data_IF_500762933698
#
_entry.id   IF_500762933698
#
_cell.length_a   1.000
_cell.length_b   1.000
_cell.length_c   1.000
_cell.angle_alpha   90.00
_cell.angle_beta   90.00
_cell.angle_gamma   90.00
#
_symmetry.space_group_name_H-M   'P 1'
#
loop_
_entity.id
_entity.type
_entity.pdbx_description
1 polymer ?
#
# COMPACT_ATOMS: atom_id res chain seq x y z
N UNK A 1 -1.00 -15.68 -27.18
CA UNK A 1 -0.48 -16.23 -27.74
C UNK A 1 0.35 -17.21 -26.32
N UNK A 2 1.09 -18.93 -26.17
CA UNK A 2 1.61 -19.54 -25.76
C UNK A 2 2.74 -19.35 -26.11
N UNK A 3 3.91 -18.91 -25.21
CA UNK A 3 5.37 -18.20 -24.95
C UNK A 3 5.43 -19.76 -25.10
N UNK A 4 6.67 -19.67 -26.30
CA UNK A 4 7.79 -20.91 -26.14
C UNK A 4 8.22 -21.26 -24.72
N UNK A 5 7.92 -22.70 -24.18
CA UNK A 5 7.96 -22.90 -22.88
C UNK A 5 9.68 -22.58 -22.37
N UNK A 6 10.25 -22.32 -23.10
CA UNK A 6 11.82 -22.95 -22.48
C UNK A 6 12.37 -21.93 -22.29
N UNK A 7 11.92 -19.99 -22.25
CA UNK A 7 13.04 -19.29 -22.48
C UNK A 7 12.06 -19.18 -20.69
N UNK A 8 13.29 -18.62 -19.39
CA UNK A 8 13.02 -18.41 -18.08
C UNK A 8 12.30 -16.95 -18.55
N UNK A 9 11.53 -16.20 -17.58
CA UNK A 9 10.62 -14.83 -17.74
C UNK A 9 11.52 -14.23 -16.74
N UNK A 10 12.03 -12.85 -17.32
CA UNK A 10 13.25 -12.12 -16.49
C UNK A 10 11.90 -11.21 -15.48
N UNK A 11 12.21 -11.01 -14.70
CA UNK A 11 11.68 -9.90 -13.31
C UNK A 11 12.92 -9.13 -12.93
N UNK A 12 12.64 -7.66 -13.29
CA UNK A 12 13.37 -6.63 -12.33
C UNK A 12 12.42 -5.99 -11.86
N UNK A 13 12.79 -6.12 -10.12
CA UNK A 13 12.34 -5.74 -9.02
C UNK A 13 12.76 -4.20 -8.54
N UNK A 14 12.59 -3.10 -8.65
CA UNK A 14 12.49 -2.02 -8.57
C UNK A 14 12.21 -1.65 -6.84
N UNK A 15 13.48 -1.29 -5.97
CA UNK A 15 12.95 -1.61 -4.47
C UNK A 15 13.34 0.22 -4.36
N UNK A 16 12.48 1.14 -3.57
CA UNK A 16 12.53 2.36 -3.32
C UNK A 16 13.07 2.61 -2.06
N UNK A 17 13.41 3.45 -1.32
CA UNK A 17 13.95 3.51 -0.07
C UNK A 17 12.33 3.33 0.87
N UNK A 18 12.88 2.85 2.09
CA UNK A 18 11.64 2.77 3.01
C UNK A 18 10.41 1.44 2.33
N UNK A 19 10.75 0.74 1.11
CA UNK A 19 10.20 -0.17 0.43
C UNK A 19 9.59 -1.22 1.46
N UNK A 20 8.20 -1.61 0.61
CA UNK A 20 7.89 -2.64 1.95
C UNK A 20 8.58 -3.95 1.87
N UNK A 21 9.42 -4.68 2.76
CA UNK A 21 10.56 -5.75 2.29
C UNK A 21 9.44 -7.20 2.34
N UNK A 22 8.73 -6.92 2.96
CA UNK A 22 7.59 -8.28 2.99
C UNK A 22 6.62 -8.95 2.05
N UNK A 23 6.17 -7.72 1.52
CA UNK A 23 5.29 -7.48 0.32
C UNK A 23 6.37 -8.15 -0.98
N UNK A 24 8.16 -7.38 -0.94
CA UNK A 24 9.15 -7.51 -2.05
C UNK A 24 9.36 -9.40 -1.94
N UNK A 25 9.80 -10.13 -0.76
CA UNK A 25 10.25 -10.99 -0.41
C UNK A 25 9.07 -12.19 -0.71
N UNK A 26 7.48 -11.65 -0.43
CA UNK A 26 6.29 -12.17 -0.83
C UNK A 26 6.04 -12.37 -2.17
N UNK A 27 6.49 -11.36 -3.09
CA UNK A 27 6.76 -11.27 -4.08
C UNK A 27 8.01 -12.32 -5.23
N UNK A 28 9.11 -12.14 -4.30
CA UNK A 28 9.84 -13.23 -4.84
C UNK A 28 9.90 -14.58 -5.00
N UNK A 29 9.42 -15.09 -3.65
CA UNK A 29 9.74 -16.22 -2.62
C UNK A 29 9.05 -17.03 -4.08
N UNK A 30 7.85 -17.23 -3.99
CA UNK A 30 7.36 -18.08 -5.20
C UNK A 30 7.74 -18.52 -6.60
N UNK A 31 8.34 -17.73 -6.88
CA UNK A 31 9.11 -17.59 -8.33
C UNK A 31 10.65 -18.70 -8.01
N UNK A 32 11.21 -18.54 -6.75
CA UNK A 32 12.19 -19.45 -6.51
C UNK A 32 11.69 -20.93 -6.14
N UNK A 33 10.39 -20.73 -5.55
CA UNK A 33 9.81 -21.92 -4.94
C UNK A 33 9.24 -23.02 -6.80
N UNK A 34 8.80 -22.28 -7.13
CA UNK A 34 8.56 -22.30 -8.29
C UNK A 34 9.67 -23.26 -9.28
N UNK A 35 10.62 -22.68 -8.98
CA UNK A 35 12.35 -23.11 -10.13
C UNK A 35 12.65 -24.67 -8.89
N UNK A 36 12.57 -24.54 -7.77
CA UNK A 36 13.20 -24.96 -6.74
C UNK A 36 12.22 -26.38 -7.44
N UNK A 37 10.94 -26.42 -7.37
CA UNK A 37 10.32 -27.99 -7.08
C UNK A 37 9.90 -28.59 -8.60
N UNK A 38 10.28 -27.77 -9.63
CA UNK A 38 9.94 -28.18 -11.06
C UNK A 38 11.90 -28.35 -11.05
N UNK A 39 12.76 -28.39 -10.80
CA UNK A 39 14.34 -28.47 -11.22
C UNK A 39 14.54 -27.84 -12.47
N UNK A 40 13.51 -26.39 -12.91
CA UNK A 40 14.18 -25.92 -13.95
C UNK A 40 13.96 -24.47 -13.69
N UNK A 41 14.79 -23.63 -14.10
CA UNK A 41 14.81 -22.29 -14.17
C UNK A 41 13.70 -21.97 -15.25
N UNK A 42 12.78 -21.62 -14.06
CA UNK A 42 11.18 -20.95 -15.13
C UNK A 42 11.21 -19.61 -15.01
N UNK A 43 11.95 -18.96 -13.83
CA UNK A 43 11.88 -17.49 -13.36
C UNK A 43 13.60 -17.07 -13.04
N UNK A 44 13.61 -15.80 -13.42
CA UNK A 44 15.19 -15.00 -12.97
C UNK A 44 14.43 -14.23 -12.67
N UNK A 45 15.05 -13.47 -11.72
CA UNK A 45 14.99 -11.79 -11.28
C UNK A 45 16.05 -11.19 -10.48
N UNK A 46 16.36 -9.89 -11.01
CA UNK A 46 17.11 -8.56 -10.60
C UNK A 46 16.47 -7.44 -9.21
N UNK A 47 16.97 -7.62 -7.91
CA UNK A 47 16.65 -6.35 -7.24
C UNK A 47 17.57 -5.50 -7.41
N UNK A 48 17.20 -4.39 -7.80
CA UNK A 48 17.87 -3.28 -8.22
C UNK A 48 17.15 -1.91 -7.42
N UNK A 49 18.42 -1.07 -6.94
CA UNK A 49 17.69 0.49 -6.73
C UNK A 49 18.19 1.53 -7.74
N UNK A 50 17.61 2.62 -7.21
CA UNK A 50 18.28 3.95 -8.84
C UNK A 50 20.27 3.34 -8.96
N UNK A 51 20.79 3.77 -7.99
CA UNK A 51 21.57 4.00 -7.57
C UNK A 51 22.54 2.97 -7.17
N UNK A 52 21.88 1.48 -6.85
CA UNK A 52 22.52 0.38 -6.59
C UNK A 52 22.68 0.36 -4.95
N UNK A 53 23.65 -0.70 -4.47
CA UNK A 53 24.28 -0.38 -3.28
C UNK A 53 22.84 -0.99 -2.54
N UNK A 54 23.36 -0.62 -0.87
CA UNK A 54 22.45 -1.29 0.16
C UNK A 54 21.03 -0.34 -0.01
N UNK A 55 19.77 -0.80 -0.23
CA UNK A 55 18.47 -0.09 0.50
C UNK A 55 17.93 -0.36 1.75
N UNK A 56 17.58 0.55 2.51
CA UNK A 56 16.73 0.36 3.85
C UNK A 56 15.18 0.18 3.61
N UNK A 57 14.74 -1.01 4.06
CA UNK A 57 13.78 -1.51 4.03
C UNK A 57 12.75 -0.25 5.40
N UNK A 58 10.81 -0.33 5.20
CA UNK A 58 10.09 0.52 5.80
C UNK A 58 10.02 -0.54 7.38
N UNK A 59 10.82 -1.68 7.55
CA UNK A 59 10.71 -2.22 8.74
C UNK A 59 12.54 -2.41 9.48
N UNK A 60 13.40 -1.27 8.66
CA UNK A 60 14.95 -1.19 9.33
C UNK A 60 15.95 -1.70 8.76
N UNK A 61 14.93 -2.99 8.54
CA UNK A 61 16.06 -3.91 7.38
C UNK A 61 17.37 -3.68 5.97
N UNK A 62 17.85 -3.88 5.82
CA UNK A 62 18.81 -3.62 4.74
C UNK A 62 19.12 -4.86 3.47
N UNK A 63 18.66 -4.81 1.90
CA UNK A 63 19.41 -5.18 1.15
C UNK A 63 20.19 -4.91 0.39
N UNK A 64 20.98 -5.79 -0.17
CA UNK A 64 21.77 -5.08 -0.96
C UNK A 64 21.26 -4.98 -2.60
N UNK A 65 21.20 -4.75 -3.34
CA UNK A 65 20.83 -4.10 -4.55
C UNK A 65 21.47 -3.62 -5.86
N UNK A 66 21.47 -4.27 -7.03
CA UNK A 66 21.97 -3.80 -8.28
C UNK A 66 21.58 -2.24 -8.82
N UNK A 67 22.42 -1.46 -9.54
CA UNK A 67 21.75 -0.91 -10.12
C UNK A 67 20.59 -0.97 -11.14
N UNK A 68 19.46 0.39 -11.42
CA UNK A 68 18.59 -0.34 -12.66
C UNK A 68 18.75 -0.73 -13.77
N UNK A 69 20.19 -0.11 -13.94
CA UNK A 69 20.78 -1.00 -15.46
C UNK A 69 20.50 -2.05 -15.54
N UNK A 70 21.14 -2.83 -14.33
CA UNK A 70 21.30 -3.78 -14.70
C UNK A 70 19.72 -5.03 -14.57
N UNK A 71 18.74 -4.43 -14.63
CA UNK A 71 17.35 -4.68 -14.95
C UNK A 71 17.03 -4.13 -16.81
N UNK A 72 17.49 -3.27 -17.06
CA UNK A 72 17.54 -3.58 -18.64
C UNK A 72 18.66 -4.13 -19.45
N UNK A 73 20.18 -5.16 -18.70
CA UNK A 73 21.08 -5.72 -19.40
C UNK A 73 20.08 -7.03 -19.32
N UNK A 74 19.46 -7.70 -18.16
CA UNK A 74 18.49 -9.07 -17.87
C UNK A 74 17.45 -9.08 -18.67
N UNK A 75 17.22 -7.66 -20.13
CA UNK A 75 15.82 -7.48 -21.01
C UNK A 75 14.47 -8.26 -20.04
N UNK A 76 14.31 -7.54 -19.35
CA UNK A 76 12.91 -7.60 -18.42
C UNK A 76 11.62 -8.15 -18.87
N UNK A 77 10.96 -9.39 -18.54
CA UNK A 77 9.33 -9.47 -19.19
C UNK A 77 8.28 -8.62 -18.42
N UNK A 78 8.58 -8.67 -17.21
CA UNK A 78 7.95 -7.79 -16.06
C UNK A 78 8.81 -6.87 -15.06
N UNK A 79 8.56 -5.98 -15.43
CA UNK A 79 9.27 -4.60 -13.92
C UNK A 79 8.32 -4.47 -13.06
N UNK A 80 8.69 -4.83 -11.62
CA UNK A 80 8.05 -4.56 -10.44
C UNK A 80 8.71 -3.49 -9.67
N UNK A 81 8.07 -1.77 -9.47
CA UNK A 81 8.04 -1.16 -8.33
C UNK A 81 7.48 -1.01 -7.09
N UNK A 82 8.73 -1.05 -5.99
CA UNK A 82 8.11 -1.69 -5.01
C UNK A 82 8.43 -0.52 -4.21
N UNK A 83 7.74 0.04 -3.39
CA UNK A 83 7.86 1.33 -2.58
C UNK A 83 6.63 1.11 -1.30
N UNK A 84 6.66 1.87 -0.34
CA UNK A 84 5.48 2.14 0.56
C UNK A 84 6.11 3.75 1.15
N UNK A 85 6.39 3.61 2.06
CA UNK A 85 6.26 5.25 2.48
C UNK A 85 6.88 6.47 1.69
N UNK A 86 5.98 7.96 1.42
CA UNK A 86 6.36 8.33 0.76
C UNK A 86 6.99 8.14 -0.44
N UNK A 87 6.08 8.24 -1.37
CA UNK A 87 6.24 7.43 -3.05
C UNK A 87 6.61 9.16 -3.88
N UNK A 88 5.81 9.76 -3.20
CA UNK A 88 6.10 11.21 -4.42
C UNK A 88 7.58 11.73 -4.02
N UNK A 89 8.23 11.21 -2.87
CA UNK A 89 9.94 11.77 -2.61
C UNK A 89 10.70 11.09 -3.99
N UNK A 90 10.02 9.79 -3.66
CA UNK A 90 11.36 8.81 -4.74
C UNK A 90 11.09 8.39 -6.32
N UNK A 91 10.24 9.73 -7.04
CA UNK A 91 9.73 9.52 -8.25
C UNK A 91 10.93 10.60 -9.36
N UNK A 92 11.99 10.05 -9.51
CA UNK A 92 13.00 10.69 -10.46
C UNK A 92 12.54 10.52 -11.63
N UNK A 93 13.38 12.09 -12.47
CA UNK A 93 13.29 11.91 -14.14
C UNK A 93 13.99 10.80 -15.06
N UNK A 94 15.09 9.99 -13.86
CA UNK A 94 15.62 9.13 -14.90
C UNK A 94 14.71 7.32 -14.81
N UNK A 95 13.93 7.35 -13.48
CA UNK A 95 12.87 6.40 -13.38
C UNK A 95 11.82 6.06 -14.18
N UNK A 96 11.28 7.58 -13.81
CA UNK A 96 10.29 7.91 -14.86
C UNK A 96 10.60 7.54 -16.68
N UNK A 97 11.65 8.04 -16.95
CA UNK A 97 12.54 7.68 -18.62
C UNK A 97 12.15 6.35 -18.58
N UNK A 98 13.26 5.44 -17.51
CA UNK A 98 13.44 3.93 -17.60
C UNK A 98 11.92 3.14 -17.58
N UNK A 99 10.67 3.62 -16.87
CA UNK A 99 9.48 2.95 -16.58
C UNK A 99 8.88 3.10 -18.19
N UNK A 100 8.74 4.61 -18.65
CA UNK A 100 8.50 4.47 -19.96
C UNK A 100 8.95 4.12 -21.29
N UNK A 101 10.24 3.99 -21.02
CA UNK A 101 10.98 3.28 -21.91
C UNK A 101 10.66 1.67 -21.73
N UNK A 102 10.65 1.10 -20.96
CA UNK A 102 10.04 -0.33 -20.66
C UNK A 102 8.68 -0.80 -21.38
N UNK A 103 7.88 0.30 -21.12
CA UNK A 103 6.10 0.66 -21.50
C UNK A 103 6.42 0.54 -23.21
N UNK A 104 6.94 1.31 -23.41
CA UNK A 104 6.89 1.54 -25.05
C UNK A 104 7.81 0.08 -25.72
N UNK A 105 8.64 -0.87 -24.79
CA UNK A 105 9.15 -2.13 -25.57
C UNK A 105 8.24 -3.18 -25.09
N UNK A 106 6.83 -2.45 -24.69
CA UNK A 106 5.83 -4.17 -24.33
C UNK A 106 6.24 -4.60 -23.11
N UNK A 107 7.04 -4.29 -22.79
CA UNK A 107 7.62 -4.60 -20.81
C UNK A 107 6.23 -5.01 -19.96
N UNK A 108 5.57 -5.88 -19.45
CA UNK A 108 4.84 -5.57 -18.30
C UNK A 108 5.24 -4.90 -16.98
N UNK A 109 4.77 -3.72 -16.61
CA UNK A 109 4.95 -3.06 -15.69
C UNK A 109 3.82 -3.05 -14.40
N UNK A 110 4.59 -3.25 -13.04
CA UNK A 110 3.89 -3.54 -11.85
C UNK A 110 4.46 -2.37 -10.77
N UNK A 111 3.73 -2.91 -9.65
CA UNK A 111 3.87 -2.07 -8.45
C UNK A 111 3.25 -2.91 -7.47
N UNK A 112 4.12 -2.83 -6.30
CA UNK A 112 3.56 -3.48 -4.79
C UNK A 112 3.39 -2.24 -4.16
N UNK A 113 2.52 -2.70 -3.00
CA UNK A 113 2.32 -1.37 -2.07
C UNK A 113 1.80 0.01 -2.51
N UNK A 114 2.63 1.16 -2.41
CA UNK A 114 2.79 2.22 -2.53
C UNK A 114 3.32 2.83 -3.88
N UNK A 115 3.78 1.76 -4.65
CA UNK A 115 4.60 1.97 -6.09
C UNK A 115 3.85 2.02 -7.08
N UNK A 116 2.55 1.88 -7.34
CA UNK A 116 1.68 2.18 -8.14
C UNK A 116 1.51 4.00 -8.27
N UNK A 117 2.00 4.51 -6.92
CA UNK A 117 1.58 6.11 -7.18
C UNK A 117 3.24 6.54 -8.05
N UNK A 118 3.92 6.01 -8.41
CA UNK A 118 5.18 6.23 -9.29
C UNK A 118 4.66 5.83 -10.51
N UNK A 119 4.16 4.72 -11.11
CA UNK A 119 3.31 4.60 -12.28
C UNK A 119 2.37 5.35 -12.55
N UNK A 120 1.51 5.87 -11.80
CA UNK A 120 0.74 7.12 -12.07
C UNK A 120 1.04 8.18 -12.25
N UNK A 121 2.26 8.56 -11.54
CA UNK A 121 2.99 9.90 -11.90
C UNK A 121 3.65 10.04 -12.85
N UNK A 122 3.96 8.64 -13.14
CA UNK A 122 4.78 8.32 -14.59
C UNK A 122 3.96 8.70 -15.63
N UNK A 123 2.57 8.78 -15.52
CA UNK A 123 1.46 8.71 -16.59
C UNK A 123 1.17 6.92 -17.64
N UNK A 124 1.42 6.20 -16.48
CA UNK A 124 1.60 4.78 -17.11
C UNK A 124 0.16 4.25 -16.47
N UNK A 125 -0.52 4.25 -15.91
CA UNK A 125 -1.51 4.27 -15.44
C UNK A 125 -3.14 5.18 -15.72
N UNK A 126 -2.83 5.69 -16.90
CA UNK A 126 -3.93 6.48 -17.46
C UNK A 126 -4.60 5.65 -18.08
N UNK A 127 -6.40 6.02 -17.55
CA UNK A 127 -7.25 4.75 -17.97
C UNK A 127 -7.31 3.79 -17.37
N UNK A 128 -6.22 3.11 -16.78
CA UNK A 128 -6.26 1.88 -15.92
C UNK A 128 -6.83 1.47 -14.86
N UNK A 129 -7.14 0.40 -14.45
CA UNK A 129 -7.47 0.10 -13.28
C UNK A 129 -5.88 -0.68 -11.96
N UNK A 130 -6.16 0.28 -11.29
CA UNK A 130 -4.87 0.11 -10.20
C UNK A 130 -5.20 -0.23 -8.92
N UNK A 131 -4.68 -0.81 -8.00
CA UNK A 131 -4.42 -0.81 -6.71
C UNK A 131 -3.10 -0.62 -5.76
N UNK A 132 -3.43 0.01 -4.62
CA UNK A 132 -2.58 0.26 -3.48
C UNK A 132 -3.09 -0.47 -2.05
N UNK A 133 -1.59 0.25 -1.25
CA UNK A 133 -2.06 -0.61 0.02
C UNK A 133 -3.40 0.57 0.55
N UNK A 134 -4.37 -0.29 1.12
CA UNK A 134 -5.37 0.19 1.61
C UNK A 134 -5.61 2.18 2.52
N UNK A 135 -4.70 2.52 3.31
CA UNK A 135 -4.53 3.24 3.53
C UNK A 135 -4.21 4.37 2.64
N UNK A 136 -3.36 4.12 1.82
CA UNK A 136 -3.25 5.19 0.64
C UNK A 136 -4.44 5.16 -0.99
N UNK A 137 -5.62 4.61 -0.74
CA UNK A 137 -6.68 4.52 -1.71
C UNK A 137 -7.31 5.65 -1.41
N UNK A 138 -7.44 6.34 -0.43
CA UNK A 138 -8.17 8.01 -1.04
C UNK A 138 -7.09 8.66 -1.37
N UNK A 139 -5.72 9.06 -1.08
CA UNK A 139 -5.06 9.81 -1.53
C UNK A 139 -4.65 9.24 -2.67
N UNK A 140 -4.70 8.25 -3.57
CA UNK A 140 -4.38 8.12 -5.35
C UNK A 140 -5.57 8.12 -5.64
N UNK A 141 -6.97 8.07 -5.13
CA UNK A 141 -7.84 8.46 -6.15
C UNK A 141 -7.74 10.12 -6.20
N UNK A 142 -7.21 11.21 -5.22
CA UNK A 142 -7.04 12.49 -5.20
C UNK A 142 -6.76 12.62 -6.23
N UNK A 143 -5.41 12.11 -6.23
CA UNK A 143 -3.75 12.78 -6.37
C UNK A 143 -3.98 12.40 -8.19
N UNK A 144 -4.36 11.36 -8.38
CA UNK A 144 -4.81 10.37 -9.90
C UNK A 144 -5.98 10.21 -10.24
N UNK A 145 -6.46 10.74 -10.05
CA UNK A 145 -8.06 10.87 -11.19
C UNK A 145 -8.47 10.22 -12.49
N UNK A 146 -7.25 10.11 -13.00
CA UNK A 146 -7.26 9.45 -14.32
C UNK A 146 -6.42 8.21 -14.17
N UNK A 147 -7.06 7.56 -12.75
CA UNK A 147 -6.89 5.87 -12.62
C UNK A 147 -8.00 5.52 -12.36
N UNK A 148 -8.35 4.51 -12.60
CA UNK A 148 -9.48 3.22 -12.02
C UNK A 148 -9.12 3.17 -10.89
N UNK A 149 -9.45 3.82 -9.23
CA UNK A 149 -8.65 2.93 -8.22
C UNK A 149 -9.70 1.86 -7.75
N UNK A 150 -8.58 0.93 -7.27
CA UNK A 150 -9.31 -0.69 -7.17
C UNK A 150 -9.44 -0.81 -5.67
N UNK A 151 -10.11 -1.37 -4.92
CA UNK A 151 -9.76 -1.89 -3.56
C UNK A 151 -9.49 -3.52 -3.55
N UNK A 152 -9.47 -3.81 -4.94
CA UNK A 152 -8.64 -5.20 -4.62
C UNK A 152 -7.41 -5.44 -3.84
N UNK A 153 -7.13 -6.60 -3.62
CA UNK A 153 -5.66 -6.86 -3.13
C UNK A 153 -4.82 -7.38 -4.15
N UNK A 154 -4.95 -7.35 -5.51
CA UNK A 154 -4.24 -6.89 -6.97
C UNK A 154 -4.99 -7.20 -8.01
N UNK A 155 -4.51 -6.31 -9.10
CA UNK A 155 -5.12 -5.78 -10.34
C UNK A 155 -4.21 -6.36 -11.26
N UNK A 156 -4.82 -6.94 -12.51
CA UNK A 156 -3.80 -7.19 -13.71
C UNK A 156 -5.25 -6.47 -14.92
N UNK A 157 -4.44 -5.48 -15.70
CA UNK A 157 -4.90 -5.14 -16.04
C UNK A 157 -4.50 -5.02 -17.66
N UNK A 158 -4.29 -5.19 -18.69
CA UNK A 158 -3.39 -5.54 -19.24
C UNK A 158 -1.58 -5.87 -18.99
N UNK A 159 -0.87 -4.72 -19.51
CA UNK A 159 0.50 -4.66 -19.48
C UNK A 159 0.50 -3.51 -17.98
N UNK A 160 -0.05 -3.76 -16.96
CA UNK A 160 -0.31 -2.82 -15.90
C UNK A 160 -0.61 -3.76 -14.91
N UNK A 161 -0.13 -4.44 -13.97
CA UNK A 161 -0.28 -4.82 -12.91
C UNK A 161 -0.02 -4.54 -11.74
N UNK A 162 -0.97 -4.58 -10.41
CA UNK A 162 -0.46 -3.38 -9.35
C UNK A 162 -1.44 -4.74 -8.38
N UNK A 163 -0.76 -4.51 -7.04
CA UNK A 163 -0.69 -5.29 -5.83
C UNK A 163 -0.55 -4.35 -4.34
N UNK A 164 -1.85 -4.40 -3.63
CA UNK A 164 -1.58 -3.62 -2.47
C UNK A 164 -0.51 -4.11 -1.19
N UNK A 165 0.32 -4.91 -1.62
CA UNK A 165 1.79 -5.60 -0.82
C UNK A 165 0.98 -6.26 0.32
N UNK A 166 2.02 -6.15 1.34
CA UNK A 166 1.69 -7.28 2.37
C UNK A 166 1.91 -8.74 1.77
N UNK A 167 0.97 -9.54 2.82
CA UNK A 167 0.75 -10.97 2.24
C UNK A 167 0.10 -11.14 0.71
N UNK A 168 -0.43 -10.38 -0.07
CA UNK A 168 -1.05 -10.28 -1.01
C UNK A 168 -0.10 -10.60 -2.26
N UNK A 169 0.86 -10.01 -1.56
CA UNK A 169 2.40 -10.28 -3.05
C UNK A 169 2.81 -11.42 -3.32
N UNK A 170 2.24 -12.93 -2.76
CA UNK A 170 2.16 -13.95 -2.92
C UNK A 170 1.44 -14.13 -3.36
N UNK A 171 0.49 -14.23 -3.42
CA UNK A 171 -1.26 -14.22 -4.55
C UNK A 171 -0.90 -14.05 -5.76
N UNK A 172 -0.27 -12.63 -5.42
CA UNK A 172 0.14 -12.06 -6.69
C UNK A 172 1.26 -12.41 -7.51
N UNK A 173 2.28 -12.70 -7.22
CA UNK A 173 3.48 -13.82 -7.70
C UNK A 173 2.83 -15.24 -8.09
N UNK A 174 2.09 -15.76 -7.55
CA UNK A 174 1.52 -17.15 -8.06
C UNK A 174 0.48 -16.71 -8.82
N UNK A 175 -0.38 -15.91 -9.29
CA UNK A 175 -1.12 -15.40 -9.78
C UNK A 175 -0.45 -15.14 -11.41
N UNK A 176 0.58 -15.04 -11.37
CA UNK A 176 1.89 -14.46 -12.29
C UNK A 176 2.32 -16.32 -12.78
N UNK A 177 2.66 -16.82 -12.08
CA UNK A 177 3.20 -18.43 -12.28
C UNK A 177 2.07 -19.33 -12.84
N UNK A 178 1.36 -19.20 -12.24
CA UNK A 178 -0.32 -19.33 -12.79
C UNK A 178 -0.22 -19.16 -14.28
N UNK A 179 -0.23 -17.96 -14.81
CA UNK A 179 -0.59 -17.54 -16.30
C UNK A 179 0.35 -17.86 -16.94
N UNK A 180 1.11 -18.05 -16.67
CA UNK A 180 2.48 -18.16 -17.66
C UNK A 180 2.94 -19.72 -17.52
N UNK A 181 2.90 -20.52 -15.96
CA UNK A 181 3.55 -22.12 -16.42
C UNK A 181 2.43 -22.77 -16.01
N UNK A 182 1.45 -22.52 -15.60
CA UNK A 182 0.31 -22.89 -15.50
C UNK A 182 0.01 -23.62 -13.89
N UNK A 183 -1.56 -24.27 -13.61
CA UNK A 183 -2.35 -24.18 -12.23
C UNK A 183 -1.21 -25.15 -11.33
N UNK A 184 -0.92 -26.19 -11.97
CA UNK A 184 -0.36 -27.38 -11.45
C UNK A 184 1.21 -26.81 -10.43
N UNK A 185 1.95 -26.12 -11.12
CA UNK A 185 3.15 -25.33 -10.27
C UNK A 185 3.11 -23.93 -10.09
N UNK A 186 1.96 -23.67 -9.98
CA UNK A 186 1.47 -22.54 -9.04
C UNK A 186 0.89 -23.19 -7.73
N UNK A 187 -0.07 -24.14 -7.74
CA UNK A 187 -0.19 -24.67 -6.00
C UNK A 187 0.66 -25.44 -5.64
N UNK A 188 1.78 -26.03 -6.58
CA UNK A 188 3.24 -26.46 -5.86
C UNK A 188 3.63 -25.80 -5.34
N UNK A 189 4.24 -24.64 -5.33
CA UNK A 189 4.88 -23.41 -4.95
C UNK A 189 3.51 -22.86 -3.97
N UNK A 190 2.39 -22.32 -3.81
CA UNK A 190 1.45 -22.31 -3.16
C UNK A 190 1.82 -23.57 -1.66
N UNK A 191 1.98 -24.48 -1.74
CA UNK A 191 1.55 -25.53 -1.11
C UNK A 191 3.43 -25.71 -0.01
N UNK A 192 4.13 -25.44 -0.84
CA UNK A 192 5.82 -25.50 -0.33
C UNK A 192 6.40 -23.96 0.76
N UNK A 193 5.32 -23.23 0.30
CA UNK A 193 5.28 -21.91 0.85
C UNK A 193 4.26 -21.66 2.21
N UNK A 194 3.55 -22.92 2.41
CA UNK A 194 2.44 -22.81 3.71
C UNK A 194 1.00 -22.46 3.08
N UNK A 195 1.12 -21.60 1.68
CA UNK A 195 0.28 -20.87 1.38
C UNK A 195 -1.04 -21.52 1.15
N UNK A 196 -2.28 -21.50 2.10
CA UNK A 196 -3.07 -22.56 2.19
C UNK A 196 -4.24 -22.59 1.15
N UNK A 197 -4.04 -21.02 0.62
CA UNK A 197 -5.35 -21.05 -0.38
C UNK A 197 -4.91 -19.86 -1.20
N UNK A 198 -4.51 -19.54 -2.73
CA UNK A 198 -4.81 -18.76 -3.16
C UNK A 198 -6.09 -17.90 -3.38
N UNK A 199 -5.46 -16.45 -3.15
CA UNK A 199 -6.72 -15.49 -3.40
C UNK A 199 -7.20 -15.00 -4.39
N UNK A 200 -8.73 -15.57 -4.68
CA UNK A 200 -9.16 -15.10 -6.13
C UNK A 200 -8.78 -13.85 -6.16
N UNK A 201 -8.83 -13.67 -8.05
CA UNK A 201 -9.00 -12.62 -8.27
C UNK A 201 -10.44 -11.59 -7.89
N UNK A 202 -10.02 -10.59 -7.53
CA UNK A 202 -11.31 -9.57 -6.89
C UNK A 202 -11.76 -9.83 -5.71
N UNK A 203 -10.87 -10.56 -4.57
CA UNK A 203 -10.84 -10.34 -4.14
C UNK A 203 -10.33 -8.54 -3.18
N UNK A 204 -11.47 -8.32 -2.46
CA UNK A 204 -11.01 -6.86 -1.71
C UNK A 204 -10.20 -6.74 -0.50
N UNK A 205 -9.58 -5.69 -0.54
CA UNK A 205 -8.35 -5.68 0.56
C UNK A 205 -9.80 -5.64 2.06
N UNK A 206 -9.90 -6.09 3.09
CA UNK A 206 -10.28 -6.04 3.97
C UNK A 206 -9.68 -4.87 4.95
N UNK A 207 -10.19 -3.84 4.55
CA UNK A 207 -10.12 -2.51 6.02
C UNK A 207 -10.90 -2.65 6.70
N UNK A 208 -11.51 -3.89 7.68
CA UNK A 208 -12.50 -3.51 9.20
C UNK A 208 -10.96 -3.37 9.79
N UNK A 209 -10.68 -2.12 10.58
CA UNK A 209 -10.29 -2.05 12.07
C UNK A 209 -10.10 -2.84 12.69
N UNK A 210 -11.78 -3.49 12.71
CA UNK A 210 -12.59 -4.00 13.91
C UNK A 210 -12.43 -5.54 13.66
N UNK A 211 -11.97 -6.30 12.92
CA UNK A 211 -11.50 -7.63 12.80
C UNK A 211 -10.35 -7.91 13.41
N UNK A 212 -10.23 -9.03 14.94
CA UNK A 212 -9.27 -9.30 15.03
C UNK A 212 -8.66 -10.13 13.83
N UNK A 213 -7.64 -10.50 14.08
CA UNK A 213 -7.08 -11.71 13.35
C UNK A 213 -7.75 -13.05 13.80
N UNK A 214 -8.68 -13.88 13.12
CA UNK A 214 -9.01 -15.11 13.27
C UNK A 214 -10.47 -14.95 14.14
N UNK A 215 -10.98 -13.83 13.95
CA UNK A 215 -12.53 -13.51 14.73
C UNK A 215 -13.23 -13.69 13.54
N UNK A 216 -14.75 -14.05 13.44
CA UNK A 216 -15.66 -14.02 12.66
C UNK A 216 -16.60 -12.39 13.10
N UNK A 217 -16.62 -11.66 12.86
CA UNK A 217 -17.00 -10.59 12.63
C UNK A 217 -18.57 -10.51 12.52
N UNK A 218 -19.66 -9.99 13.23
CA UNK A 218 -20.93 -10.20 13.00
C UNK A 218 -21.57 -9.95 11.47
N UNK A 219 -22.33 -10.78 10.82
CA UNK A 219 -22.96 -10.10 9.56
C UNK A 219 -23.50 -8.60 9.51
N UNK A 220 -23.98 -8.34 10.59
CA UNK A 220 -24.99 -6.98 11.11
C UNK A 220 -23.68 -6.01 11.24
N UNK A 221 -22.85 -5.79 11.97
CA UNK A 221 -21.12 -5.26 11.84
C UNK A 221 -20.57 -5.08 10.66
N UNK A 222 -20.49 -6.27 9.37
CA UNK A 222 -19.77 -5.48 8.46
C UNK A 222 -20.72 -4.83 7.77
N UNK A 223 -22.37 -5.24 7.51
CA UNK A 223 -23.26 -4.26 6.85
C UNK A 223 -23.23 -2.96 7.21
N UNK A 224 -23.72 -2.92 8.56
CA UNK A 224 -23.61 -1.57 8.99
C UNK A 224 -22.21 -0.92 8.59
N UNK A 225 -20.62 -1.24 9.18
CA UNK A 225 -19.69 -0.62 8.78
C UNK A 225 -19.41 -0.36 7.23
N UNK A 226 -19.91 -1.32 5.49
CA UNK A 226 -20.04 -0.72 4.85
C UNK A 226 -21.12 -0.15 4.49
N UNK A 227 -21.81 0.22 4.87
CA UNK A 227 -22.72 1.17 4.95
C UNK A 227 -22.15 2.67 5.08
N UNK A 228 -21.86 2.66 6.18
CA UNK A 228 -20.42 3.55 6.70
C UNK A 228 -19.73 4.29 6.12
N UNK A 229 -18.84 3.37 5.56
CA UNK A 229 -17.87 3.30 4.57
C UNK A 229 -18.00 4.23 2.87
N UNK A 230 -18.92 3.37 2.44
CA UNK A 230 -19.94 3.58 1.45
C UNK A 230 -20.51 5.41 1.34
N UNK A 231 -20.26 5.91 2.90
CA UNK A 231 -20.88 7.26 2.62
C UNK A 231 -20.11 8.20 3.69
N UNK A 232 -18.66 7.94 3.47
CA UNK A 232 -18.07 8.89 4.38
C UNK A 232 -17.83 10.53 4.10
N UNK A 233 -18.31 10.96 2.74
CA UNK A 233 -17.84 12.17 2.73
C UNK A 233 -19.71 12.65 2.72
N UNK A 234 -20.24 12.26 2.54
CA UNK A 234 -22.23 12.49 3.22
C UNK A 234 -22.71 11.66 3.62
N UNK A 235 -22.48 11.46 5.39
CA UNK A 235 -22.55 10.96 6.67
C UNK A 235 -24.02 10.71 6.64
N UNK A 236 -24.46 9.58 6.72
CA UNK A 236 -25.97 8.99 6.80
C UNK A 236 -26.38 9.01 8.39
N UNK A 237 -26.95 9.11 8.88
CA UNK A 237 -27.51 9.34 10.19
C UNK A 237 -27.72 8.51 10.72
N UNK A 238 -27.54 7.85 12.17
CA UNK A 238 -27.55 5.88 12.94
C UNK A 238 -28.81 5.23 12.63
N UNK A 239 -29.99 6.50 12.14
CA UNK A 239 -31.52 6.11 12.00
C UNK A 239 -31.33 5.16 10.62
N UNK A 240 -31.07 6.04 9.84
CA UNK A 240 -30.87 5.86 8.07
C UNK A 240 -29.90 4.74 7.98
N UNK A 241 -28.72 4.50 8.31
CA UNK A 241 -27.96 3.17 8.56
C UNK A 241 -29.03 1.84 9.21
N UNK A 242 -29.83 2.07 10.44
CA UNK A 242 -30.79 1.10 10.81
C UNK A 242 -31.29 0.89 9.29
N UNK A 243 -32.25 1.70 8.81
CA UNK A 243 -33.05 1.35 8.07
C UNK A 243 -32.90 0.57 7.17
N UNK A 244 -31.28 0.87 6.15
CA UNK A 244 -30.76 0.40 5.19
C UNK A 244 -30.20 -1.28 5.69
N UNK A 245 -29.77 -1.84 6.95
CA UNK A 245 -30.06 -2.84 7.45
C UNK A 245 -30.89 -3.55 8.04
N UNK A 246 -32.01 -2.75 8.15
CA UNK A 246 -32.87 -3.56 8.72
C UNK A 246 -33.05 -3.96 9.89
N UNK A 247 -32.56 -3.25 10.69
CA UNK A 247 -32.30 -3.72 12.55
C UNK A 247 -32.80 -2.22 13.53
N UNK A 248 -33.33 -2.32 14.35
CA UNK A 248 -33.37 -1.43 15.02
C UNK A 248 -32.17 -0.34 15.90
N UNK A 249 -31.72 1.01 15.93
CA UNK A 249 -30.98 1.54 16.57
C UNK A 249 -30.30 0.53 17.83
N UNK A 250 -30.92 0.30 18.63
CA UNK A 250 -30.82 -0.29 20.25
C UNK A 250 -30.02 -1.61 19.45
N UNK A 251 -30.30 -2.80 18.49
CA UNK A 251 -29.55 -4.06 18.64
C UNK A 251 -28.11 -3.55 17.73
N UNK A 252 -28.17 -2.57 17.09
CA UNK A 252 -26.91 -1.88 16.31
C UNK A 252 -26.22 -1.32 17.34
N UNK A 253 -26.20 -0.48 18.32
CA UNK A 253 -25.49 -0.28 19.68
C UNK A 253 -25.42 -1.31 20.30
N UNK A 254 -25.72 -2.58 20.91
CA UNK A 254 -25.86 -3.64 21.35
C UNK A 254 -24.81 -3.85 20.73
N UNK A 255 -24.67 -4.16 19.67
CA UNK A 255 -23.47 -5.30 18.82
C UNK A 255 -22.49 -5.06 18.68
N UNK A 256 -22.16 -2.99 18.59
CA UNK A 256 -21.41 -2.62 17.96
C UNK A 256 -20.50 -2.23 19.15
N UNK A 257 -21.28 -2.18 20.82
CA UNK A 257 -20.66 -2.29 21.99
C UNK A 257 -19.85 -3.54 22.23
N UNK A 258 -20.55 -4.71 21.82
CA UNK A 258 -19.52 -5.88 22.00
C UNK A 258 -18.78 -6.14 21.36
N UNK A 259 -18.38 -5.97 20.23
CA UNK A 259 -17.40 -6.15 19.04
C UNK A 259 -16.57 -4.69 19.32
N UNK A 260 -17.03 -3.84 19.06
CA UNK A 260 -16.42 -2.63 18.90
C UNK A 260 -15.82 -1.47 19.99
N UNK A 261 -16.92 -1.77 21.07
CA UNK A 261 -16.14 -1.46 22.17
C UNK A 261 -16.94 -0.02 22.37
N UNK A 262 -17.41 0.51 21.17
CA UNK A 262 -17.82 2.11 20.59
C UNK A 262 -19.31 1.94 20.73
N UNK A 263 -19.82 3.00 20.63
CA UNK A 263 -21.35 3.17 20.06
C UNK A 263 -21.23 3.17 18.11
N UNK A 264 -22.32 2.97 17.85
CA UNK A 264 -21.76 3.35 16.18
C UNK A 264 -21.52 4.83 15.49
N UNK A 265 -22.05 5.93 15.95
CA UNK A 265 -21.67 7.18 16.12
C UNK A 265 -20.17 7.57 16.10
N UNK A 266 -19.56 6.98 17.41
CA UNK A 266 -18.42 6.98 17.82
C UNK A 266 -17.52 6.31 16.61
N UNK A 267 -17.66 5.10 16.51
CA UNK A 267 -16.89 4.35 15.07
C UNK A 267 -17.15 4.89 13.77
N UNK A 268 -18.31 5.54 13.10
CA UNK A 268 -18.19 5.98 12.47
C UNK A 268 -17.14 7.38 12.40
N UNK A 269 -17.70 7.96 13.13
CA UNK A 269 -16.65 9.63 13.57
C UNK A 269 -15.24 8.92 13.04
N UNK A 270 -14.88 7.84 13.71
CA UNK A 270 -13.54 7.48 14.02
C UNK A 270 -12.61 7.03 12.12
N UNK A 271 -14.11 6.51 11.74
CA UNK A 271 -13.05 5.85 10.36
C UNK A 271 -13.31 6.79 9.60
N UNK A 272 -14.21 7.97 9.30
CA UNK A 272 -13.91 9.07 8.69
C UNK A 272 -13.22 10.15 9.16
N UNK A 273 -12.38 9.96 10.26
CA UNK A 273 -11.21 10.96 11.19
C UNK A 273 -9.82 9.88 10.48
N UNK A 274 -10.39 8.53 10.33
CA UNK A 274 -8.79 7.65 9.75
C UNK A 274 -8.86 8.09 8.56
N UNK A 275 -9.78 8.39 7.50
CA UNK A 275 -9.75 8.64 5.68
C UNK A 275 -9.03 10.59 5.95
N UNK A 276 -9.98 11.04 7.18
CA UNK A 276 -9.20 12.50 7.05
C UNK A 276 -7.99 12.65 7.43
N UNK A 277 -6.84 11.92 8.01
CA UNK A 277 -5.62 11.47 8.55
C UNK A 277 -5.14 11.09 7.15
N UNK A 278 -5.38 9.93 6.47
CA UNK A 278 -4.48 10.18 4.97
C UNK A 278 -4.55 10.81 4.40
N UNK A 279 -5.40 11.69 3.84
CA UNK A 279 -5.58 12.80 3.42
C UNK A 279 -4.51 13.92 3.69
N UNK A 280 -4.73 14.30 5.04
CA UNK A 280 -3.70 15.34 5.77
C UNK A 280 -2.64 14.77 5.25
N UNK A 281 -2.26 13.64 5.69
CA UNK A 281 -0.90 13.61 6.09
C UNK A 281 -0.33 13.19 4.37
N UNK A 282 -1.20 12.85 3.33
CA UNK A 282 -0.38 12.37 2.15
C UNK A 282 -0.69 12.96 0.92
N UNK A 283 -1.56 14.31 0.90
CA UNK A 283 -1.88 14.78 0.04
C UNK A 283 -1.79 16.52 0.38
N UNK A 284 -1.63 17.29 -0.58
CA UNK A 284 -1.63 18.49 -0.58
C UNK A 284 -2.73 19.50 0.13
N UNK A 285 -4.03 18.97 -0.20
CA UNK A 285 -5.62 19.27 0.33
C UNK A 285 -5.60 19.94 0.99
N UNK A 286 -6.24 21.11 0.98
CA UNK A 286 -6.18 22.14 1.34
C UNK A 286 -7.54 21.66 3.10
N UNK A 287 -6.82 21.84 3.95
CA UNK A 287 -7.66 21.74 5.48
C UNK A 287 -8.69 21.93 5.53
N UNK A 288 -9.54 22.54 4.50
CA UNK A 288 -11.40 22.61 4.35
C UNK A 288 -12.08 21.64 3.92
N UNK A 289 -10.93 21.32 2.60
CA UNK A 289 -11.36 20.18 1.79
C UNK A 289 -11.19 18.98 2.03
N UNK A 290 -10.18 18.65 3.17
CA UNK A 290 -10.40 17.71 3.94
C UNK A 290 -11.35 17.36 4.91
N UNK A 291 -12.02 18.18 5.69
CA UNK A 291 -12.59 18.84 6.68
C UNK A 291 -14.30 17.74 5.72
N UNK A 292 -14.38 18.23 4.37
CA UNK A 292 -15.59 18.29 3.52
C UNK A 292 -15.69 16.68 3.26
N UNK A 293 -14.42 16.62 2.82
CA UNK A 293 -14.14 15.19 1.93
C UNK A 293 -13.94 13.91 2.93
N UNK A 294 -14.32 14.45 4.41
CA UNK A 294 -14.05 12.98 5.50
C UNK A 294 -16.06 13.93 6.47
N UNK A 295 -16.82 14.00 5.42
CA UNK A 295 -17.91 14.29 6.14
C UNK A 295 -18.15 15.21 7.15
N UNK A 296 -17.14 16.31 7.55
CA UNK A 296 -17.51 17.12 8.21
C UNK A 296 -18.08 18.53 7.66
N UNK A 297 -19.04 19.23 8.44
CA UNK A 297 -19.40 20.15 8.25
C UNK A 297 -19.26 21.27 8.76
N UNK A 298 -18.03 21.42 9.34
CA UNK A 298 -16.98 22.29 10.02
C UNK A 298 -15.62 22.21 9.93
N UNK A 299 -14.82 22.80 9.64
CA UNK A 299 -13.37 22.52 9.87
C UNK A 299 -13.05 22.95 10.98
N UNK A 300 -13.59 23.40 12.16
CA UNK A 300 -13.37 23.47 13.89
C UNK A 300 -13.56 22.42 14.45
N UNK A 301 -15.30 22.16 14.15
CA UNK A 301 -15.61 20.61 14.74
C UNK A 301 -14.42 19.64 14.13
N UNK A 302 -14.24 19.22 12.97
CA UNK A 302 -12.96 18.69 12.38
C UNK A 302 -11.93 18.63 13.08
N UNK A 303 -10.97 19.58 13.45
CA UNK A 303 -10.08 20.00 14.02
C UNK A 303 -9.55 19.69 15.36
N UNK A 304 -10.72 19.69 15.99
CA UNK A 304 -11.01 19.77 17.59
C UNK A 304 -11.33 18.14 17.50
N UNK A 305 -11.75 17.16 16.79
CA UNK A 305 -12.04 15.94 16.64
C UNK A 305 -10.83 15.09 16.51
N UNK A 306 -10.02 15.79 15.49
CA UNK A 306 -8.73 15.16 15.02
C UNK A 306 -8.16 15.17 15.87
N UNK A 307 -7.94 16.12 16.10
CA UNK A 307 -6.92 16.19 17.73
C UNK A 307 -7.03 15.34 19.05
N UNK A 308 -8.33 15.35 19.43
CA UNK A 308 -8.94 14.48 20.81
C UNK A 308 -8.91 12.97 20.01
N UNK A 309 -8.77 12.53 18.57
CA UNK A 309 -8.72 11.16 18.19
C UNK A 309 -6.58 11.13 18.09
N UNK A 310 -6.34 11.50 17.71
CA UNK A 310 -4.63 11.45 17.45
C UNK A 310 -3.59 12.41 18.01
N UNK A 311 -4.35 13.17 19.12
CA UNK A 311 -3.00 13.96 20.41
C UNK A 311 -2.55 15.22 19.17
N UNK A 312 -2.97 14.95 18.17
CA UNK A 312 -2.08 16.18 17.10
C UNK A 312 -3.32 17.07 16.02
N UNK A 313 -2.82 17.96 16.12
CA UNK A 313 -3.50 19.01 15.10
C UNK A 313 -3.18 18.57 14.17
N UNK A 314 -4.66 18.76 13.40
CA UNK A 314 -4.22 18.34 11.22
C UNK A 314 -2.87 19.07 10.76
N UNK A 315 -2.68 20.44 11.50
CA UNK A 315 -1.59 21.35 10.12
C UNK A 315 -0.38 20.84 10.91
N UNK A 316 -0.51 20.51 12.24
CA UNK A 316 0.87 19.59 12.74
C UNK A 316 1.22 18.77 12.20
N UNK A 317 0.06 17.41 12.28
CA UNK A 317 0.75 16.04 11.45
C UNK A 317 0.98 16.11 9.76
N UNK A 318 0.40 17.43 9.40
CA UNK A 318 0.71 17.23 7.67
C UNK A 318 2.40 17.59 7.68
N UNK A 319 2.49 18.44 8.59
CA UNK A 319 3.99 18.90 8.58
C UNK A 319 4.94 17.50 9.32
N UNK A 320 4.76 16.79 10.52
CA UNK A 320 5.42 15.76 11.01
C UNK A 320 4.59 14.59 10.15
N UNK A 321 3.90 14.24 9.35
CA UNK A 321 3.19 13.07 8.98
C UNK A 321 3.40 12.78 7.70
N UNK A 322 4.58 13.08 6.93
CA UNK A 322 5.45 12.55 5.85
C UNK A 322 5.66 10.71 6.63
N UNK A 323 5.86 10.64 7.70
CA UNK A 323 5.69 9.28 8.02
C UNK A 323 4.87 8.73 9.01
N UNK A 324 4.27 7.40 8.79
CA UNK A 324 3.28 6.77 9.34
C UNK A 324 3.27 7.32 10.90
N UNK A 325 2.17 7.21 11.86
CA UNK A 325 2.64 7.34 13.33
C UNK A 325 3.07 5.51 13.79
N UNK A 326 2.58 4.54 13.16
CA UNK A 326 3.17 3.41 13.13
C UNK A 326 5.13 3.73 13.69
N UNK A 327 5.35 3.71 11.98
CA UNK A 327 6.78 4.37 12.00
C UNK A 327 7.63 5.73 12.92
N UNK A 328 6.55 6.44 13.44
CA UNK A 328 7.04 7.17 14.45
C UNK A 328 7.79 6.28 15.93
N UNK A 329 7.21 5.57 15.85
CA UNK A 329 6.79 4.95 17.17
C UNK A 329 8.43 3.61 16.97
N UNK A 330 8.74 3.60 15.83
CA UNK A 330 10.06 2.76 15.78
C UNK A 330 11.07 3.54 15.93
N UNK A 331 12.28 3.01 17.26
CA UNK A 331 13.61 3.42 17.47
C UNK A 331 14.04 4.42 16.88
N UNK A 332 14.73 3.45 15.53
CA UNK A 332 15.79 4.30 14.67
C UNK A 332 14.90 5.48 13.52
N UNK A 333 13.85 5.51 13.70
CA UNK A 333 13.76 6.72 12.99
C UNK A 333 13.00 7.78 13.59
N UNK A 334 13.06 7.87 15.18
CA UNK A 334 12.53 9.10 15.65
C UNK A 334 13.00 10.57 15.42
N UNK A 335 11.83 11.31 14.76
CA UNK A 335 12.25 12.42 14.33
C UNK A 335 13.50 13.09 15.14
N UNK A 336 13.35 13.02 16.83
CA UNK A 336 14.25 13.71 17.40
C UNK A 336 15.56 13.15 17.67
N UNK A 337 15.97 12.02 17.32
CA UNK A 337 17.58 11.88 16.96
C UNK A 337 18.33 12.18 16.02
N UNK A 338 17.77 12.49 14.99
CA UNK A 338 18.25 12.98 13.83
C UNK A 338 18.61 14.65 14.20
N UNK A 339 17.95 15.50 14.21
CA UNK A 339 18.08 16.65 14.30
C UNK A 339 19.40 17.25 15.71
N UNK A 340 18.70 16.05 16.80
CA UNK A 340 20.14 16.57 17.88
C UNK A 340 21.70 15.34 17.74
N UNK A 341 21.59 14.76 16.94
CA UNK A 341 23.09 14.54 16.41
C UNK A 341 23.76 15.37 15.59
N UNK A 342 22.94 15.99 14.96
CA UNK A 342 23.43 17.30 13.99
C UNK A 342 24.14 18.40 15.09
N UNK A 343 22.92 18.85 15.98
CA UNK A 343 23.37 19.61 16.73
C UNK A 343 24.82 19.42 17.86
N UNK A 344 24.84 18.30 18.00
CA UNK A 344 25.72 17.43 18.90
C UNK A 344 27.06 17.49 18.60
N UNK A 345 27.14 17.10 16.81
CA UNK A 345 28.71 17.11 15.96
C UNK A 345 29.46 18.47 16.29
N UNK A 346 28.11 19.64 15.54
CA UNK A 346 28.81 20.73 15.54
C UNK A 346 29.20 21.51 16.73
N UNK A 347 28.44 21.00 18.01
CA UNK A 347 29.30 21.62 19.19
C UNK A 347 30.24 21.18 19.72
N UNK A 348 30.95 19.85 19.34
CA UNK A 348 32.12 19.28 19.82
C UNK A 348 33.28 19.73 18.36
N UNK A 349 33.26 20.43 17.62
CA UNK A 349 33.53 20.94 16.40
C UNK A 349 34.18 21.89 17.22
N UNK A 350 33.57 22.62 17.72
CA UNK A 350 33.70 24.27 18.33
C UNK A 350 34.68 24.16 19.60
N UNK A 351 34.48 23.28 20.37
CA UNK A 351 35.28 22.91 21.43
C UNK A 351 36.75 22.68 21.28
N UNK A 352 37.45 21.89 20.14
CA UNK A 352 38.59 21.32 19.64
C UNK A 352 39.33 22.71 19.12
N UNK A 353 38.52 23.94 19.10
CA UNK A 353 39.50 24.88 18.38
C UNK A 353 39.51 26.43 19.14
N UNK A 354 40.00 26.14 20.40
CA UNK A 354 40.34 27.26 21.71
C UNK A 354 41.49 26.49 22.35
#
# INVERSE_FOLDING_TARGET
MPRDSEKPLSIGVIVMPNFNLAATVGFIDPFRAANYLDGQTHFRWVIASLAGGVTVASNGLSIETKTIGAIQEASPDIVIVSSSWTPELHTSPVLQSSLRGWARSGVTLGALDTGAFILAKSRLLTGKSATVHYEHLDAFRELHPDVQASEQLFVFDGHRITCSGGTAAVDFALHIIRRTRGDALANSAARYLFHERLRPLGTRQNAYPTEPVGSTVPLLVRKAVQVMEDNLEIPLSIPDICEHIGISQRQLDRVFQRFAQRSPATYYRDIRLDRARGLVTQTGMPLSEVSVASGFSSQVHFSRAYRERFGIAPRKDRVAGRIPFEFRAWPLHHPADGVNAVKRSTRTAKKVKK
#
